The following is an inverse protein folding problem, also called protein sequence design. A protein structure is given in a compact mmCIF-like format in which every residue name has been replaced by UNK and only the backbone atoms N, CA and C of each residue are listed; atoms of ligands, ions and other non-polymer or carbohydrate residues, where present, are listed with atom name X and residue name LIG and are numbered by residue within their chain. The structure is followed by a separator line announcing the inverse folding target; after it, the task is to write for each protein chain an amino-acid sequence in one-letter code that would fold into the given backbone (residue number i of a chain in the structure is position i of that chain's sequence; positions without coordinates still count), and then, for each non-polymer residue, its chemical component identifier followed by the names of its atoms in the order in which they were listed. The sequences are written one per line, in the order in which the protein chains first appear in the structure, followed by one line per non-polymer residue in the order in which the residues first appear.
data_IF_127352596134
#
_entry.id   IF_127352596134
#
_cell.length_a   1.000
_cell.length_b   1.000
_cell.length_c   1.000
_cell.angle_alpha   90.00
_cell.angle_beta   90.00
_cell.angle_gamma   90.00
#
_symmetry.space_group_name_H-M   'P 1'
#
loop_
_entity.id
_entity.type
_entity.pdbx_description
1 polymer ?
#
# COMPACT_ATOMS: atom_id res chain seq x y z
N UNK A 1 23.63 10.01 -19.25
CA UNK A 1 22.20 10.38 -19.53
C UNK A 1 21.89 11.45 -18.44
N UNK A 2 21.44 12.18 -18.56
CA UNK A 2 20.98 13.27 -17.53
C UNK A 2 20.21 12.32 -16.39
N UNK A 3 20.44 13.18 -15.13
CA UNK A 3 19.87 12.13 -14.01
C UNK A 3 17.70 12.11 -14.24
N UNK A 4 17.30 11.04 -13.83
CA UNK A 4 16.15 10.83 -13.79
C UNK A 4 15.50 11.44 -12.94
N UNK A 5 14.27 12.59 -13.34
CA UNK A 5 12.94 13.56 -13.02
C UNK A 5 12.06 12.12 -12.33
N UNK A 6 12.25 12.29 -10.95
CA UNK A 6 10.96 11.49 -10.28
C UNK A 6 10.00 12.67 -9.62
N UNK A 7 8.91 12.40 -9.52
CA UNK A 7 7.77 12.77 -8.96
C UNK A 7 7.11 12.06 -8.31
N UNK A 8 6.84 12.39 -7.13
CA UNK A 8 6.50 11.33 -5.93
C UNK A 8 5.18 12.23 -4.78
N UNK A 9 4.10 11.41 -4.64
CA UNK A 9 2.86 11.63 -4.11
C UNK A 9 3.14 10.69 -2.99
N UNK A 10 2.71 11.15 -1.25
CA UNK A 10 2.62 10.52 -0.33
C UNK A 10 4.33 10.39 0.10
N UNK A 11 5.17 11.08 -0.13
CA UNK A 11 6.12 11.11 0.58
C UNK A 11 6.35 11.07 2.29
N UNK A 12 5.22 11.53 2.98
CA UNK A 12 5.04 11.62 4.07
C UNK A 12 4.00 10.41 4.53
N UNK A 13 3.59 9.61 3.59
CA UNK A 13 2.30 8.72 3.93
C UNK A 13 3.77 7.76 4.27
N UNK A 14 3.01 6.57 4.89
CA UNK A 14 3.32 4.84 5.61
C UNK A 14 4.54 4.96 3.72
N UNK A 15 3.76 3.92 3.01
CA UNK A 15 4.19 3.74 1.64
C UNK A 15 5.08 4.15 0.93
N UNK A 16 4.26 5.46 0.71
CA UNK A 16 5.51 6.75 0.02
C UNK A 16 6.41 7.10 0.87
N UNK A 17 6.61 7.36 2.02
CA UNK A 17 8.10 7.77 2.57
C UNK A 17 8.71 6.53 2.92
N UNK A 18 8.34 4.99 3.08
CA UNK A 18 9.40 4.04 2.74
C UNK A 18 9.95 3.82 1.46
N UNK A 19 8.98 3.94 0.55
CA UNK A 19 9.53 3.93 -0.90
C UNK A 19 10.15 5.32 -1.14
N UNK A 20 10.10 5.64 -0.93
CA UNK A 20 10.76 7.69 -1.42
C UNK A 20 12.48 7.08 -0.24
N UNK A 21 11.88 6.37 1.11
CA UNK A 21 13.84 6.40 1.58
C UNK A 21 14.32 5.29 0.57
N UNK A 22 14.23 4.33 0.24
CA UNK A 22 14.43 3.44 0.02
C UNK A 22 15.27 3.50 -1.97
N UNK A 23 14.27 4.35 -2.64
CA UNK A 23 14.08 4.89 -3.75
C UNK A 23 15.87 6.08 -3.81
N UNK A 24 15.47 7.00 -2.71
CA UNK A 24 16.29 7.72 -2.50
C UNK A 24 18.27 7.34 -2.48
N UNK A 25 17.46 6.13 -1.39
CA UNK A 25 19.35 5.90 -0.37
C UNK A 25 19.69 5.00 -1.69
N UNK A 26 19.29 4.07 -3.35
CA UNK A 26 19.94 3.82 -3.72
C UNK A 26 20.21 5.05 -4.49
N UNK A 27 19.25 5.70 -4.93
CA UNK A 27 19.38 6.88 -6.24
C UNK A 27 19.62 8.40 -5.73
N UNK A 28 20.46 8.72 -4.79
CA UNK A 28 20.59 9.75 -3.97
C UNK A 28 21.05 11.25 -5.11
N UNK A 29 21.54 10.67 -6.58
CA UNK A 29 21.87 11.51 -7.68
C UNK A 29 20.91 11.91 -8.86
N UNK A 30 19.61 11.40 -8.63
CA UNK A 30 18.41 11.97 -9.11
C UNK A 30 17.30 12.76 -8.96
N UNK A 31 16.80 13.61 -9.15
CA UNK A 31 16.27 14.96 -9.16
C UNK A 31 14.60 14.62 -8.15
N UNK A 32 14.57 14.35 -7.11
CA UNK A 32 13.12 14.44 -6.48
C UNK A 32 12.59 15.15 -6.33
N UNK A 33 11.21 15.51 -6.49
CA UNK A 33 9.71 16.29 -6.76
C UNK A 33 8.85 16.20 -5.70
N UNK A 34 8.75 16.38 -4.80
CA UNK A 34 7.80 15.56 -3.76
C UNK A 34 6.24 16.39 -3.17
N UNK A 35 5.52 15.64 -3.39
CA UNK A 35 4.05 16.75 -3.14
C UNK A 35 3.89 16.18 -1.87
N UNK A 36 3.87 17.71 -1.46
CA UNK A 36 3.65 17.82 0.16
C UNK A 36 2.17 19.19 0.79
N UNK A 37 1.84 18.36 1.43
CA UNK A 37 0.20 19.19 1.70
C UNK A 37 0.52 20.31 2.99
N UNK A 38 1.51 20.26 3.53
CA UNK A 38 1.96 21.80 4.27
C UNK A 38 3.24 21.80 4.51
N UNK A 39 3.35 23.50 5.00
CA UNK A 39 5.05 23.46 5.59
C UNK A 39 5.52 22.73 6.25
N UNK A 40 5.05 22.55 7.63
CA UNK A 40 5.48 21.61 8.79
C UNK A 40 5.95 20.30 7.72
N UNK A 41 5.23 20.05 6.88
CA UNK A 41 5.50 18.54 6.27
C UNK A 41 6.95 18.47 5.83
N UNK A 42 6.49 19.92 4.75
CA UNK A 42 8.06 20.09 3.96
C UNK A 42 9.27 20.38 4.94
N UNK A 43 8.94 21.45 5.88
CA UNK A 43 10.15 21.30 7.02
C UNK A 43 10.99 19.69 7.50
N UNK A 44 9.11 18.96 7.80
CA UNK A 44 10.21 17.60 8.30
C UNK A 44 11.07 16.61 7.00
N UNK A 45 10.52 16.72 5.93
CA UNK A 45 11.33 16.05 4.75
C UNK A 45 12.39 16.90 4.62
N UNK A 46 12.87 18.04 4.18
CA UNK A 46 14.30 18.88 4.16
C UNK A 46 15.01 18.96 5.64
N UNK A 47 14.99 18.50 6.17
CA UNK A 47 15.31 18.08 7.75
C UNK A 47 16.52 17.30 7.73
N UNK A 48 15.88 16.01 6.78
CA UNK A 48 16.35 14.81 6.28
C UNK A 48 16.61 15.01 4.88
N UNK A 49 16.25 15.62 4.13
CA UNK A 49 16.51 15.55 2.59
C UNK A 49 16.32 16.55 1.80
N UNK A 50 17.82 17.44 2.37
CA UNK A 50 17.59 19.00 1.93
C UNK A 50 18.11 19.21 0.36
N UNK A 51 18.23 18.17 -0.20
CA UNK A 51 18.28 18.52 -1.97
C UNK A 51 17.28 18.17 -2.85
N UNK A 52 16.04 17.93 -2.10
CA UNK A 52 14.60 17.65 -2.71
C UNK A 52 13.83 18.86 -2.84
N UNK A 53 13.29 19.08 -4.42
CA UNK A 53 12.71 19.88 -4.48
C UNK A 53 11.24 19.93 -3.68
N UNK A 54 10.45 20.67 -2.75
CA UNK A 54 9.19 20.61 -2.42
C UNK A 54 8.07 21.50 -2.88
N UNK A 55 6.85 20.38 -3.64
CA UNK A 55 6.33 21.08 -4.53
C UNK A 55 4.63 21.04 -3.24
N UNK A 56 4.37 22.38 -2.90
CA UNK A 56 3.66 22.57 -2.03
C UNK A 56 2.18 22.73 -2.48
N UNK A 57 1.35 21.43 -2.47
CA UNK A 57 -0.19 21.09 -2.55
C UNK A 57 -0.49 19.80 -2.15
N UNK A 58 -1.98 19.57 -2.41
CA UNK A 58 -3.01 18.39 -1.94
C UNK A 58 -2.87 17.50 -3.01
N UNK A 59 -3.83 16.72 -2.82
CA UNK A 59 -4.24 15.60 -3.66
C UNK A 59 -5.32 16.36 -4.43
N UNK A 60 -6.09 17.27 -4.46
CA UNK A 60 -7.02 18.23 -5.15
C UNK A 60 -6.30 19.66 -5.89
N UNK A 61 -4.94 19.69 -6.04
CA UNK A 61 -4.22 20.59 -6.81
C UNK A 61 -3.69 20.23 -8.17
N UNK A 62 -5.05 19.80 -8.88
CA UNK A 62 -4.81 19.01 -10.14
C UNK A 62 -3.62 19.87 -11.05
N UNK A 63 -4.11 21.27 -11.26
CA UNK A 63 -2.99 20.99 -12.17
C UNK A 63 -1.02 21.32 -11.88
N UNK A 64 -1.63 21.40 -10.51
CA UNK A 64 0.47 21.13 -9.56
C UNK A 64 0.21 19.87 -10.28
N UNK A 65 -0.35 18.67 -9.97
CA UNK A 65 0.14 17.37 -10.21
C UNK A 65 0.34 17.51 -11.65
N UNK A 66 -0.67 17.47 -12.32
CA UNK A 66 -0.32 17.45 -14.36
C UNK A 66 0.59 18.15 -14.31
N UNK A 67 1.14 19.18 -14.12
CA UNK A 67 2.64 20.42 -14.65
C UNK A 67 4.06 19.23 -14.01
N UNK A 68 4.23 18.78 -12.79
CA UNK A 68 4.63 17.90 -12.16
C UNK A 68 4.64 16.63 -12.96
N UNK A 69 3.86 15.83 -13.55
CA UNK A 69 4.01 14.93 -14.32
C UNK A 69 4.50 15.12 -16.23
N UNK A 70 3.66 15.87 -16.30
CA UNK A 70 4.74 16.44 -17.55
C UNK A 70 5.74 16.46 -18.01
N UNK A 71 6.85 17.01 -16.64
CA UNK A 71 8.05 17.28 -16.05
C UNK A 71 8.82 16.06 -15.48
N UNK A 72 8.13 15.28 -15.57
CA UNK A 72 8.82 14.02 -14.27
C UNK A 72 8.79 12.86 -15.53
N UNK A 73 10.29 12.05 -15.52
CA UNK A 73 10.49 10.65 -16.37
C UNK A 73 9.38 9.56 -15.41
N UNK A 74 9.60 9.91 -14.30
CA UNK A 74 9.16 8.22 -13.17
C UNK A 74 8.17 9.08 -12.11
N UNK A 75 6.98 8.82 -12.30
CA UNK A 75 5.89 9.16 -11.24
C UNK A 75 5.80 7.84 -10.26
N UNK A 76 5.76 8.14 -8.75
CA UNK A 76 5.54 7.46 -7.81
C UNK A 76 4.23 7.96 -7.00
N UNK A 77 3.01 6.78 -7.49
CA UNK A 77 1.86 7.52 -6.66
C UNK A 77 1.82 6.89 -5.47
N UNK A 78 1.76 7.49 -4.59
CA UNK A 78 1.89 6.47 -3.23
C UNK A 78 0.62 6.91 -1.86
N UNK A 79 0.03 8.43 -2.37
CA UNK A 79 -0.68 9.29 -1.48
C UNK A 79 -2.05 8.49 -1.27
N UNK A 80 -2.84 8.08 -1.91
CA UNK A 80 -3.74 8.01 -1.59
C UNK A 80 -4.64 6.46 -3.19
N UNK A 81 -4.83 5.63 -3.07
CA UNK A 81 -5.71 4.47 -3.90
C UNK A 81 -6.72 4.88 -4.53
N UNK A 82 -7.60 5.76 -3.49
CA UNK A 82 -8.71 5.95 -3.30
C UNK A 82 -8.97 7.18 -4.63
N UNK A 83 -7.98 8.16 -4.25
CA UNK A 83 -8.59 9.92 -5.30
C UNK A 83 -8.41 9.93 -6.28
N UNK A 84 -9.32 9.95 -6.45
CA UNK A 84 -10.15 9.85 -8.04
C UNK A 84 -9.29 11.05 -8.98
N UNK A 85 -9.76 12.35 -8.33
CA UNK A 85 -8.98 13.80 -8.62
C UNK A 85 -7.41 13.71 -9.06
N UNK A 86 -6.64 13.26 -8.16
CA UNK A 86 -5.17 13.09 -8.35
C UNK A 86 -4.70 12.29 -9.44
N UNK A 87 -5.39 10.68 -9.44
CA UNK A 87 -5.03 9.82 -10.62
C UNK A 87 -5.88 10.52 -11.90
N UNK A 88 -6.59 11.53 -12.44
CA UNK A 88 -7.57 12.14 -13.37
C UNK A 88 -6.20 13.18 -13.92
N UNK A 89 -5.39 13.65 -12.72
CA UNK A 89 -4.60 15.12 -13.28
C UNK A 89 -3.17 14.22 -13.41
N UNK A 90 -3.05 13.11 -13.22
CA UNK A 90 -1.67 12.08 -13.66
C UNK A 90 -1.91 11.86 -14.80
N UNK A 91 -2.93 11.22 -15.02
CA UNK A 91 -3.42 10.83 -16.26
C UNK A 91 -3.35 12.02 -17.71
N UNK A 92 -3.99 13.17 -17.01
CA UNK A 92 -3.82 14.33 -17.78
C UNK A 92 -2.27 14.88 -18.29
N UNK A 93 -1.78 14.68 -16.71
CA UNK A 93 -0.18 14.87 -17.09
C UNK A 93 0.87 14.44 -18.27
N UNK A 94 0.81 12.88 -17.95
CA UNK A 94 1.34 11.89 -18.66
C UNK A 94 0.85 11.62 -20.26
N UNK A 95 0.11 12.48 -20.83
CA UNK A 95 -0.74 12.59 -21.54
C UNK A 95 0.31 13.75 -22.69
N UNK A 96 1.14 14.47 -22.03
CA UNK A 96 1.65 14.89 -22.83
C UNK A 96 3.12 14.68 -23.42
N UNK A 97 3.69 13.30 -22.86
CA UNK A 97 4.61 12.42 -23.06
C UNK A 97 4.58 11.65 -24.40
N UNK A 98 5.94 11.89 -25.04
CA UNK A 98 5.51 11.13 -26.31
C UNK A 98 6.69 9.84 -26.37
N UNK A 99 6.58 9.33 -27.52
CA UNK A 99 7.08 7.71 -27.39
C UNK A 99 9.38 8.12 -27.43
N UNK A 100 9.23 9.32 -28.12
CA UNK A 100 10.71 9.54 -27.40
C UNK A 100 11.20 10.48 -26.31
N UNK A 101 9.98 10.42 -25.33
CA UNK A 101 10.42 10.87 -23.67
C UNK A 101 9.06 10.26 -23.05
N UNK A 102 9.04 8.85 -23.04
CA UNK A 102 7.91 8.25 -22.13
C UNK A 102 7.97 8.79 -20.63
N UNK A 103 6.53 8.37 -19.82
CA UNK A 103 6.86 8.39 -18.99
C UNK A 103 6.40 6.88 -18.11
N UNK A 104 6.88 6.82 -16.70
CA UNK A 104 6.21 5.52 -15.82
C UNK A 104 5.97 6.35 -14.68
N UNK A 105 4.65 5.31 -14.82
CA UNK A 105 3.91 5.76 -13.82
C UNK A 105 3.30 4.53 -12.68
N UNK A 106 4.54 4.55 -11.26
CA UNK A 106 4.22 3.77 -10.44
C UNK A 106 3.30 4.18 -10.04
N UNK A 107 1.84 3.27 -9.68
CA UNK A 107 0.92 3.33 -8.49
C UNK A 107 0.45 2.51 -8.00
N UNK A 108 0.10 2.91 -6.45
CA UNK A 108 0.02 2.52 -5.57
C UNK A 108 -1.26 2.04 -5.61
N UNK A 109 -1.62 0.75 -5.74
CA UNK A 109 -3.21 0.37 -5.15
C UNK A 109 -3.14 -0.76 -3.85
N UNK A 110 -4.12 -1.52 -3.73
CA UNK A 110 -4.54 -2.50 -2.84
C UNK A 110 -4.87 -3.58 -2.91
N UNK A 111 -4.78 -4.53 -2.33
CA UNK A 111 -5.55 -5.82 -2.30
C UNK A 111 -6.90 -5.88 -1.66
N UNK A 112 -7.42 -5.12 -1.14
CA UNK A 112 -8.36 -4.72 -0.67
C UNK A 112 -9.60 -4.77 -1.93
N UNK A 113 -8.94 -4.84 -2.93
CA UNK A 113 -10.08 -5.02 -4.85
C UNK A 113 -10.13 -6.42 -4.79
N UNK A 114 -9.63 -7.10 -3.90
CA UNK A 114 -10.10 -8.96 -4.08
C UNK A 114 -10.75 -9.13 -3.06
N UNK A 115 -12.03 -7.98 -2.06
CA UNK A 115 -12.40 -8.38 -0.73
C UNK A 115 -13.62 -8.58 -1.32
N UNK A 116 -14.26 -8.38 -2.73
CA UNK A 116 -15.94 -7.47 -3.32
C UNK A 116 -16.17 -8.77 -3.08
N UNK A 117 -16.31 -9.98 -2.65
CA UNK A 117 -17.00 -11.44 -2.65
C UNK A 117 -17.77 -10.82 -1.44
N UNK A 118 -16.79 -10.67 0.03
CA UNK A 118 -17.56 -10.18 0.87
C UNK A 118 -18.08 -8.73 1.64
N UNK A 119 -17.73 -8.19 0.50
CA UNK A 119 -18.83 -6.85 0.43
C UNK A 119 -20.42 -7.14 -0.10
N UNK A 120 -20.28 -7.66 -1.37
CA UNK A 120 -21.45 -8.39 -2.07
C UNK A 120 -22.50 -8.92 -1.21
N UNK A 121 -22.22 -10.27 -0.39
CA UNK A 121 -22.66 -11.11 0.24
C UNK A 121 -22.83 -10.55 1.91
N UNK A 122 -22.00 -9.51 1.89
CA UNK A 122 -21.85 -8.69 3.38
C UNK A 122 -21.72 -10.38 4.72
N UNK A 123 -20.69 -11.20 4.39
CA UNK A 123 -20.55 -11.71 5.88
C UNK A 123 -18.72 -12.07 5.88
N UNK A 124 -18.77 -11.98 6.77
CA UNK A 124 -17.35 -11.33 7.81
C UNK A 124 -16.61 -12.61 8.37
N UNK A 125 -15.38 -12.87 8.01
CA UNK A 125 -14.84 -14.28 9.20
C UNK A 125 -14.82 -15.70 8.54
N UNK A 126 -15.64 -15.79 7.25
CA UNK A 126 -15.37 -17.25 6.47
C UNK A 126 -14.24 -16.92 5.76
N UNK A 127 -14.00 -18.65 5.30
CA UNK A 127 -12.95 -19.05 4.72
C UNK A 127 -13.20 -19.00 3.04
N UNK A 128 -12.22 -17.85 2.13
CA UNK A 128 -12.92 -18.08 1.18
C UNK A 128 -11.96 -18.89 0.21
N UNK A 129 -11.89 -19.65 -0.45
CA UNK A 129 -10.88 -20.83 -1.31
C UNK A 129 -10.20 -19.62 -2.57
N UNK A 130 -10.90 -18.52 -3.48
CA UNK A 130 -10.50 -18.13 -4.45
C UNK A 130 -9.61 -17.86 -4.04
N UNK A 131 -8.68 -17.35 -5.08
CA UNK A 131 -7.48 -16.93 -4.90
C UNK A 131 -6.87 -16.36 -6.49
N UNK A 132 -6.06 -15.61 -6.32
CA UNK A 132 -5.21 -14.64 -7.62
C UNK A 132 -4.21 -14.65 -7.82
N UNK A 133 -3.94 -14.32 -8.95
CA UNK A 133 -2.33 -13.67 -9.02
C UNK A 133 -2.17 -13.02 -10.52
N UNK A 134 -1.10 -12.32 -9.92
CA UNK A 134 0.11 -11.61 -10.57
C UNK A 134 0.35 -11.83 -11.99
N UNK A 135 0.65 -13.33 -12.59
CA UNK A 135 1.19 -13.47 -13.63
C UNK A 135 0.49 -14.28 -14.63
N UNK A 136 0.04 -15.23 -14.59
CA UNK A 136 -1.03 -16.25 -15.04
C UNK A 136 -2.68 -15.24 -15.00
N UNK A 137 -2.62 -15.17 -13.82
CA UNK A 137 -3.96 -14.34 -13.66
C UNK A 137 -3.67 -12.81 -13.85
N UNK A 138 -2.93 -12.08 -14.67
CA UNK A 138 -3.08 -10.71 -14.61
C UNK A 138 -4.29 -10.27 -15.37
N UNK A 139 -4.59 -10.63 -16.55
CA UNK A 139 -6.03 -10.45 -17.39
C UNK A 139 -6.86 -10.55 -16.20
N UNK A 140 -7.45 -11.38 -15.11
CA UNK A 140 -8.51 -11.47 -14.38
C UNK A 140 -8.61 -9.96 -13.53
N UNK A 141 -7.05 -9.84 -12.73
CA UNK A 141 -6.56 -8.39 -12.14
C UNK A 141 -7.13 -6.77 -12.58
N UNK A 142 -7.00 -7.01 -14.65
CA UNK A 142 -6.84 -6.14 -15.48
C UNK A 142 -8.34 -5.94 -15.56
N UNK A 143 -9.16 -6.74 -15.05
CA UNK A 143 -10.69 -6.56 -15.51
C UNK A 143 -11.32 -7.31 -14.43
N UNK A 144 -10.78 -7.00 -13.41
CA UNK A 144 -12.02 -6.72 -11.76
C UNK A 144 -13.42 -5.97 -11.81
N UNK A 145 -14.23 -6.41 -10.96
CA UNK A 145 -15.74 -5.90 -11.25
C UNK A 145 -15.76 -4.65 -10.96
N UNK A 146 -16.03 -3.81 -11.28
CA UNK A 146 -16.07 -2.07 -11.27
C UNK A 146 -16.21 -1.62 -9.56
N UNK A 147 -17.56 -2.78 -8.92
CA UNK A 147 -17.69 -2.41 -7.78
C UNK A 147 -16.46 -2.77 -6.15
N UNK A 148 -15.38 -3.09 -7.20
CA UNK A 148 -14.60 -3.37 -6.34
C UNK A 148 -13.41 -2.52 -5.88
N UNK A 149 -13.03 -2.46 -4.41
CA UNK A 149 -12.54 -1.58 -3.86
C UNK A 149 -11.24 -0.40 -4.91
N UNK A 150 -11.06 0.30 -4.84
CA UNK A 150 -9.75 1.09 -5.64
C UNK A 150 -9.91 0.90 -7.09
N UNK A 151 -10.86 0.23 -7.41
CA UNK A 151 -11.04 0.13 -9.17
C UNK A 151 -10.97 1.18 -9.99
N UNK A 152 -12.15 2.30 -9.44
CA UNK A 152 -12.62 3.20 -10.03
C UNK A 152 -10.95 3.98 -9.98
N UNK A 153 -10.15 4.14 -9.55
CA UNK A 153 -8.72 5.03 -9.73
C UNK A 153 -8.04 3.95 -10.55
N UNK A 154 -7.90 2.48 -10.22
CA UNK A 154 -6.78 1.58 -10.95
C UNK A 154 -7.10 2.31 -12.79
N UNK A 155 -8.84 1.61 -12.87
CA UNK A 155 -9.14 2.12 -14.24
C UNK A 155 -8.59 3.42 -14.81
N UNK A 156 -8.75 4.26 -14.41
CA UNK A 156 -8.32 5.83 -14.88
C UNK A 156 -6.81 5.41 -15.01
N UNK A 157 -5.77 5.12 -14.43
CA UNK A 157 -4.31 4.45 -14.90
C UNK A 157 -3.97 3.42 -15.94
N UNK A 158 -5.01 3.02 -15.88
CA UNK A 158 -4.90 1.76 -16.75
C UNK A 158 -5.55 2.47 -18.25
N UNK A 159 -6.28 2.73 -18.59
CA UNK A 159 -7.03 4.09 -19.16
C UNK A 159 -5.88 5.24 -19.65
N UNK A 160 -5.03 5.07 -18.93
CA UNK A 160 -4.31 6.08 -19.24
C UNK A 160 -3.04 5.51 -20.22
N UNK A 161 -2.36 4.33 -20.09
CA UNK A 161 -1.76 3.55 -21.04
C UNK A 161 -2.25 3.16 -22.38
N UNK A 162 -3.51 2.72 -21.69
CA UNK A 162 -4.26 2.33 -23.49
C UNK A 162 -4.84 3.30 -24.23
N UNK A 163 -4.77 4.83 -23.94
CA UNK A 163 -5.00 5.80 -24.95
C UNK A 163 -3.26 6.08 -25.67
N UNK A 164 -2.28 5.55 -25.09
CA UNK A 164 -1.04 6.40 -25.38
C UNK A 164 0.22 5.31 -25.07
N UNK A 165 0.01 3.96 -25.61
CA UNK A 165 1.17 2.72 -24.68
C UNK A 165 2.33 3.08 -25.11
N UNK A 166 2.63 3.73 -26.09
CA UNK A 166 4.13 3.90 -26.36
C UNK A 166 4.59 5.46 -25.67
N UNK A 167 4.18 6.14 -24.76
CA UNK A 167 4.49 7.17 -24.20
C UNK A 167 4.17 7.10 -22.87
N UNK A 168 3.10 6.21 -22.32
CA UNK A 168 2.57 5.75 -20.88
C UNK A 168 3.12 4.95 -20.62
N UNK A 169 3.93 4.92 -19.79
CA UNK A 169 4.22 2.99 -19.12
C UNK A 169 3.11 2.89 -17.57
N UNK A 170 2.80 2.40 -17.62
CA UNK A 170 2.08 2.18 -16.10
C UNK A 170 2.12 0.76 -15.17
N UNK A 171 2.73 1.21 -14.27
CA UNK A 171 2.34 -0.21 -13.62
C UNK A 171 1.57 -0.18 -12.13
N UNK A 172 0.84 -1.04 -11.62
CA UNK A 172 -0.47 -1.27 -10.53
C UNK A 172 0.77 -2.08 -9.57
N UNK A 173 0.85 -1.12 -8.59
CA UNK A 173 1.17 -2.42 -7.39
C UNK A 173 0.30 -2.37 -5.98
N UNK A 174 -0.30 -3.91 -6.05
CA UNK A 174 -1.21 -4.19 -5.08
C UNK A 174 -0.53 -4.81 -3.60
N UNK A 175 -0.22 -4.12 -2.95
CA UNK A 175 0.48 -4.80 -1.57
C UNK A 175 -0.82 -5.32 -0.92
N UNK A 176 -0.74 -6.13 0.16
CA UNK A 176 -1.99 -6.58 0.90
C UNK A 176 -1.98 -6.09 2.27
N UNK A 177 -1.99 -6.81 3.38
CA UNK A 177 -1.66 -6.11 4.62
C UNK A 177 -0.74 -5.83 5.07
N UNK A 178 -0.26 -4.51 4.96
CA UNK A 178 1.29 -3.82 5.31
C UNK A 178 1.51 -3.54 6.53
N UNK A 179 3.02 -3.92 7.10
CA UNK A 179 3.02 -4.07 8.20
C UNK A 179 4.86 -3.39 8.75
N UNK A 180 5.12 -3.54 10.52
CA UNK A 180 6.52 -3.10 10.39
C UNK A 180 6.77 -1.96 10.36
N UNK A 181 7.94 -1.10 10.63
CA UNK A 181 8.09 0.29 11.41
C UNK A 181 8.88 0.56 9.75
N UNK A 182 7.79 1.81 9.24
CA UNK A 182 8.59 2.43 7.90
C UNK A 182 9.68 3.45 8.35
N UNK A 183 10.25 3.69 6.88
CA UNK A 183 11.70 4.66 7.38
C UNK A 183 11.84 5.96 7.04
N UNK A 184 10.17 6.11 6.51
CA UNK A 184 10.42 6.87 5.81
C UNK A 184 10.42 8.73 6.41
N UNK A 185 10.23 10.02 5.97
CA UNK A 185 10.46 10.81 6.59
C UNK A 185 9.22 11.33 7.59
N UNK A 186 7.96 10.68 7.13
CA UNK A 186 6.82 11.27 7.80
C UNK A 186 6.01 10.13 8.62
N UNK A 187 4.83 9.56 8.40
CA UNK A 187 4.03 8.47 8.84
C UNK A 187 5.06 7.10 8.82
N UNK A 188 5.20 6.43 10.27
CA UNK A 188 6.13 5.03 9.92
C UNK A 188 5.24 4.07 10.46
N UNK A 189 3.70 4.24 11.12
CA UNK A 189 3.28 3.26 11.68
C UNK A 189 2.41 2.66 10.54
N UNK A 190 1.71 1.43 10.59
CA UNK A 190 0.67 0.87 9.70
C UNK A 190 -1.06 1.04 10.64
N UNK A 191 -1.99 0.19 9.64
CA UNK A 191 -3.48 0.74 9.97
C UNK A 191 -3.91 -0.74 10.45
N UNK A 192 -4.33 -1.77 9.67
CA UNK A 192 -5.26 -2.93 10.29
C UNK A 192 -4.34 -3.28 11.49
N UNK A 193 -3.55 -3.93 11.53
CA UNK A 193 -2.95 -4.88 12.81
C UNK A 193 -2.57 -3.72 14.15
N UNK A 194 -2.61 -2.32 13.84
CA UNK A 194 -2.15 -1.91 14.78
C UNK A 194 -3.82 -1.30 15.46
N UNK A 195 -4.86 -0.71 14.56
CA UNK A 195 -6.26 -0.39 15.02
C UNK A 195 -6.54 -1.75 15.72
N UNK A 196 -6.52 -3.23 15.63
CA UNK A 196 -6.71 -4.71 16.07
C UNK A 196 -6.41 -4.45 17.47
N UNK A 197 -5.08 -4.30 17.78
CA UNK A 197 -4.39 -4.07 18.87
C UNK A 197 -4.97 -3.05 19.87
N UNK A 198 -5.05 -1.85 19.11
CA UNK A 198 -5.32 -0.42 19.87
C UNK A 198 -6.93 -1.16 20.72
N UNK A 199 -7.65 -1.35 19.46
CA UNK A 199 -9.32 -1.81 19.52
C UNK A 199 -9.32 -3.20 21.11
N UNK A 200 -8.22 -3.96 21.52
CA UNK A 200 -8.62 -4.80 22.14
C UNK A 200 -8.19 -4.34 23.52
N UNK A 201 -6.83 -3.22 23.34
CA UNK A 201 -6.61 -2.61 24.60
C UNK A 201 -7.27 -1.85 24.99
N UNK A 202 -8.09 -0.75 24.40
CA UNK A 202 -9.03 0.05 24.69
C UNK A 202 -10.21 -0.77 25.00
N UNK A 203 -10.88 -2.03 24.71
CA UNK A 203 -11.96 -2.76 24.84
C UNK A 203 -11.47 -3.60 26.21
N UNK A 204 -10.11 -4.05 26.46
CA UNK A 204 -9.64 -5.15 27.66
C UNK A 204 -9.96 -6.43 27.64
N UNK A 205 -10.20 -6.88 26.31
CA UNK A 205 -10.32 -8.40 26.06
C UNK A 205 -10.32 -8.21 24.37
N UNK A 206 -9.94 -9.54 24.13
CA UNK A 206 -9.48 -10.30 22.66
C UNK A 206 -11.18 -10.83 21.72
N UNK A 207 -11.22 -10.16 21.07
CA UNK A 207 -12.15 -10.56 20.09
C UNK A 207 -12.40 -11.33 18.89
N UNK A 208 -13.35 -12.07 17.96
CA UNK A 208 -12.97 -12.78 16.91
C UNK A 208 -14.20 -11.85 16.00
N UNK A 209 -13.87 -11.76 14.47
CA UNK A 209 -15.23 -11.41 13.55
C UNK A 209 -15.44 -12.56 12.97
N UNK A 210 -16.62 -12.85 13.06
CA UNK A 210 -16.89 -14.29 12.93
C UNK A 210 -16.38 -15.45 12.87
N UNK A 211 -15.92 -16.25 12.47
CA UNK A 211 -15.55 -17.54 12.60
C UNK A 211 -14.08 -17.34 12.57
N UNK A 212 -13.31 -16.15 12.26
CA UNK A 212 -11.94 -16.11 12.24
C UNK A 212 -11.43 -16.98 10.98
N UNK A 213 -11.54 -17.86 10.02
CA UNK A 213 -11.02 -18.34 9.17
C UNK A 213 -10.86 -17.78 7.99
N UNK A 214 -10.97 -16.27 7.65
CA UNK A 214 -10.63 -15.23 6.74
C UNK A 214 -9.05 -14.97 6.32
N UNK A 215 -8.93 -15.13 4.67
CA UNK A 215 -7.38 -15.04 4.83
C UNK A 215 -6.87 -13.57 4.47
N UNK A 216 -6.10 -13.19 5.04
CA UNK A 216 -5.03 -12.28 4.21
C UNK A 216 -3.51 -12.89 3.88
N UNK A 217 -2.79 -11.98 2.71
CA UNK A 217 -1.83 -12.10 2.87
C UNK A 217 -1.06 -11.04 3.07
N UNK A 218 0.50 -11.39 3.68
CA UNK A 218 0.78 -10.02 4.31
C UNK A 218 2.48 -9.67 3.55
N UNK A 219 2.47 -8.23 3.78
CA UNK A 219 4.29 -7.51 3.71
C UNK A 219 4.81 -7.06 4.24
N UNK A 220 5.46 -6.98 4.64
CA UNK A 220 6.70 -5.99 5.46
C UNK A 220 7.04 -4.59 4.48
N UNK A 221 6.70 -3.47 5.50
CA UNK A 221 6.60 -2.29 4.38
C UNK A 221 7.79 -1.89 3.90
N UNK A 222 9.27 -2.41 4.69
CA UNK A 222 10.54 -2.23 3.74
C UNK A 222 10.73 -3.41 2.03
N UNK A 223 10.53 -4.91 2.55
CA UNK A 223 10.21 -5.67 1.79
C UNK A 223 9.41 -5.02 0.20
N UNK A 224 8.21 -4.38 0.59
CA UNK A 224 7.13 -3.91 -0.29
C UNK A 224 8.32 -2.98 -1.34
N UNK A 225 8.66 -1.86 -0.05
CA UNK A 225 9.41 -0.72 -1.21
C UNK A 225 10.99 -1.49 -1.77
N UNK A 226 11.16 -2.77 -1.75
CA UNK A 226 11.93 -2.84 -3.23
C UNK A 226 11.11 -3.27 -4.07
N UNK A 227 10.24 -3.91 -4.34
CA UNK A 227 9.59 -3.21 -5.51
C UNK A 227 9.15 -2.70 -6.38
N UNK A 228 8.65 -1.70 -5.52
CA UNK A 228 9.36 -0.20 -6.03
C UNK A 228 10.56 -0.01 -6.28
N UNK A 229 11.53 0.11 -5.62
CA UNK A 229 12.58 0.31 -6.08
C UNK A 229 13.41 -0.20 -7.22
N UNK A 230 13.02 -1.94 -7.54
CA UNK A 230 12.78 -2.38 -9.04
C UNK A 230 12.42 -2.06 -9.94
N UNK A 231 10.67 -1.31 -9.78
CA UNK A 231 9.89 -0.57 -10.73
C UNK A 231 10.67 0.73 -11.61
N UNK A 232 11.19 1.65 -10.24
CA UNK A 232 12.05 2.56 -10.28
C UNK A 232 13.33 2.61 -11.19
N UNK A 233 13.92 1.44 -11.29
CA UNK A 233 15.21 0.89 -11.77
C UNK A 233 14.89 0.26 -12.82
N UNK A 234 13.91 -0.11 -13.19
CA UNK A 234 13.19 -0.80 -14.35
C UNK A 234 12.58 0.31 -15.49
N UNK A 235 12.63 1.74 -14.87
CA UNK A 235 11.37 2.97 -15.68
C UNK A 235 13.19 3.57 -15.98
N UNK A 236 13.93 4.00 -14.87
CA UNK A 236 15.15 4.73 -15.13
C UNK A 236 16.19 3.76 -16.48
N UNK A 237 16.12 2.82 -16.86
CA UNK A 237 16.47 1.88 -17.66
C UNK A 237 15.65 1.68 -18.77
N UNK A 238 14.58 2.37 -19.09
CA UNK A 238 13.92 2.48 -20.34
C UNK A 238 12.74 1.54 -20.31
N UNK A 239 12.49 0.48 -19.15
CA UNK A 239 11.52 -0.49 -19.04
C UNK A 239 11.96 -1.54 -18.17
N UNK A 240 13.24 -1.93 -18.70
CA UNK A 240 14.50 -3.03 -17.92
C UNK A 240 13.40 -4.40 -17.73
N UNK A 241 13.90 -5.04 -16.92
CA UNK A 241 13.07 -6.36 -16.41
C UNK A 241 11.48 -6.57 -16.34
N UNK A 242 11.15 -4.67 -16.00
CA UNK A 242 9.48 -4.95 -15.47
C UNK A 242 8.58 -5.39 -17.23
N UNK A 243 7.56 -5.35 -16.81
CA UNK A 243 6.30 -5.72 -17.10
C UNK A 243 5.80 -4.26 -17.23
N UNK A 244 5.15 -3.35 -17.91
CA UNK A 244 4.30 -2.66 -17.89
C UNK A 244 2.90 -2.90 -18.57
N UNK A 245 2.23 -1.69 -18.41
CA UNK A 245 0.50 -1.40 -19.20
C UNK A 245 -0.33 -3.11 -18.95
N UNK A 246 -0.73 -3.80 -19.87
CA UNK A 246 -1.46 -4.52 -19.92
C UNK A 246 -0.80 -5.79 -19.41
N UNK A 247 0.60 -5.65 -19.11
CA UNK A 247 1.24 -6.84 -17.85
C UNK A 247 1.77 -5.95 -16.86
N UNK A 248 1.17 -4.92 -16.32
CA UNK A 248 2.00 -4.36 -15.78
C UNK A 248 1.23 -4.15 -14.37
N UNK A 249 0.80 -4.87 -14.05
CA UNK A 249 -0.40 -5.68 -12.76
C UNK A 249 1.01 -6.03 -11.38
N UNK A 250 1.27 -5.55 -10.32
CA UNK A 250 1.67 -6.59 -9.55
C UNK A 250 1.18 -6.59 -8.30
N UNK A 251 1.18 -7.79 -7.79
CA UNK A 251 0.44 -8.10 -6.16
C UNK A 251 2.17 -8.40 -5.46
N UNK A 252 1.85 -7.89 -4.27
CA UNK A 252 3.44 -7.61 -3.42
C UNK A 252 3.29 -8.62 -2.10
N UNK A 253 3.35 -9.39 -1.87
CA UNK A 253 3.36 -9.98 -0.73
C UNK A 253 4.17 -10.93 -0.23
N UNK A 254 4.40 -11.59 1.12
CA UNK A 254 5.48 -12.56 1.71
C UNK A 254 4.20 -13.58 2.59
N UNK A 255 3.55 -14.42 2.04
CA UNK A 255 2.82 -15.10 2.40
C UNK A 255 1.34 -14.91 2.95
N UNK A 256 0.54 -15.96 3.42
CA UNK A 256 -0.66 -16.04 3.83
C UNK A 256 -0.61 -15.94 5.62
N UNK A 257 -1.82 -15.34 5.94
CA UNK A 257 -2.01 -15.32 7.24
C UNK A 257 -3.60 -15.49 8.06
N UNK A 258 -4.28 -16.21 8.51
CA UNK A 258 -5.70 -16.09 9.04
C UNK A 258 -6.21 -15.03 10.00
N UNK A 259 -6.73 -14.33 9.95
CA UNK A 259 -7.02 -12.98 10.57
C UNK A 259 -7.57 -13.53 11.74
N UNK A 260 -8.37 -14.31 12.16
CA UNK A 260 -8.45 -15.05 13.60
C UNK A 260 -7.48 -15.63 14.65
N UNK A 261 -6.11 -16.12 13.90
CA UNK A 261 -4.88 -16.41 14.36
C UNK A 261 -4.34 -15.30 14.82
N UNK A 262 -4.12 -14.16 13.85
CA UNK A 262 -3.74 -12.49 14.58
C UNK A 262 -4.54 -12.00 15.92
N UNK A 263 -6.04 -11.97 15.80
CA UNK A 263 -6.67 -11.98 16.94
C UNK A 263 -6.78 -12.76 17.82
N UNK A 264 -6.48 -13.87 17.72
CA UNK A 264 -6.14 -14.46 19.21
C UNK A 264 -4.27 -13.75 19.78
N UNK A 265 -3.52 -13.70 18.66
CA UNK A 265 -2.34 -13.67 19.29
C UNK A 265 -2.07 -12.56 19.69
N UNK A 266 -2.86 -11.38 19.39
CA UNK A 266 -3.10 -10.17 19.88
C UNK A 266 -3.44 -10.00 21.63
N UNK A 267 -4.84 -10.70 21.65
CA UNK A 267 -5.03 -10.88 22.88
C UNK A 267 -3.91 -11.43 23.84
N UNK A 268 -3.50 -12.49 23.33
CA UNK A 268 -2.59 -13.27 24.24
C UNK A 268 -1.06 -12.69 24.48
N UNK A 269 -0.85 -11.62 23.86
CA UNK A 269 0.61 -10.92 23.54
C UNK A 269 0.30 -9.90 25.07
N UNK A 270 -1.32 -9.29 24.84
CA UNK A 270 -1.57 -8.36 25.35
C UNK A 270 -1.79 -8.41 26.96
N UNK A 271 -2.72 -9.98 27.37
CA UNK A 271 -2.63 -10.86 28.48
C UNK A 271 -1.00 -10.59 29.15
N UNK A 272 -0.44 -11.30 28.39
CA UNK A 272 0.67 -11.73 28.87
C UNK A 272 1.60 -10.46 29.55
N UNK A 273 1.73 -9.49 28.59
CA UNK A 273 2.17 -7.78 29.08
C UNK A 273 1.51 -6.98 30.18
N UNK A 274 0.11 -7.95 30.65
CA UNK A 274 -0.88 -7.27 31.70
C UNK A 274 -1.84 -6.30 31.39
N UNK A 275 -1.76 -5.84 30.12
CA UNK A 275 -2.59 -4.59 29.78
C UNK A 275 -4.27 -5.35 29.54
N UNK A 276 -4.44 -6.65 29.47
CA UNK A 276 -6.04 -6.92 29.51
C UNK A 276 -5.68 -8.26 30.50
N UNK A 277 -7.13 -8.38 31.10
CA UNK A 277 -7.20 -9.43 32.33
C UNK A 277 -7.22 -10.98 31.77
N UNK A 278 -7.57 -11.31 30.20
CA UNK A 278 -7.35 -12.59 29.76
C UNK A 278 -7.42 -12.63 28.56
N UNK A 279 -6.59 -13.69 28.19
CA UNK A 279 -6.24 -14.36 27.05
C UNK A 279 -7.51 -14.36 25.59
N UNK A 280 -8.40 -14.53 26.16
CA UNK A 280 -9.56 -15.56 26.05
C UNK A 280 -10.51 -14.17 24.95
N UNK A 281 -10.41 -14.80 23.66
CA UNK A 281 -11.62 -14.22 22.45
C UNK A 281 -13.16 -14.88 22.65
N UNK A 282 -14.16 -13.41 22.36
CA UNK A 282 -14.84 -14.01 21.65
C UNK A 282 -14.99 -13.60 20.31
N UNK A 283 -16.39 -13.89 20.03
CA UNK A 283 -17.02 -13.60 18.63
C UNK A 283 -17.79 -12.54 18.49
N UNK A 284 -17.13 -10.93 17.88
CA UNK A 284 -18.37 -10.24 18.49
C UNK A 284 -19.37 -9.61 16.88
N UNK A 285 -20.91 -9.46 17.29
CA UNK A 285 -21.54 -9.31 16.49
C UNK A 285 -20.50 -8.03 15.11
N UNK A 286 -21.60 -7.94 13.70
CA UNK A 286 -20.50 -6.85 13.38
C UNK A 286 -21.04 -5.68 13.57
N UNK A 287 -21.77 -5.06 14.29
CA UNK A 287 -22.22 -4.08 14.59
C UNK A 287 -21.09 -3.14 15.86
N UNK A 288 -20.72 -4.15 16.52
CA UNK A 288 -19.98 -3.82 17.56
C UNK A 288 -18.53 -4.10 17.25
N UNK A 289 -17.79 -4.58 16.29
CA UNK A 289 -16.65 -4.70 15.44
C UNK A 289 -16.53 -3.58 14.88
N UNK A 290 -17.67 -3.00 14.21
CA UNK A 290 -17.79 -1.91 13.68
C UNK A 290 -17.66 -0.16 14.61
N UNK A 291 -18.66 -0.24 15.43
CA UNK A 291 -18.48 0.58 16.57
C UNK A 291 -16.79 0.44 17.42
N UNK A 292 -16.26 -0.80 17.01
CA UNK A 292 -14.70 -0.60 17.54
C UNK A 292 -14.09 0.31 16.82
N UNK A 293 -14.36 0.19 15.46
CA UNK A 293 -13.54 0.88 13.80
C UNK A 293 -14.34 0.85 13.06
N UNK A 294 -14.83 1.45 12.04
CA UNK A 294 -15.49 1.38 11.16
C UNK A 294 -15.26 0.44 9.79
N UNK A 295 -14.07 0.64 9.87
CA UNK A 295 -13.16 -0.16 8.69
C UNK A 295 -12.96 -1.25 9.22
N UNK A 296 -13.20 -2.01 10.57
CA UNK A 296 -12.92 -3.27 11.36
C UNK A 296 -13.75 -4.41 10.86
N UNK A 297 -14.85 -4.90 9.90
CA UNK A 297 -14.90 -5.89 9.17
C UNK A 297 -14.26 -5.71 8.10
N UNK A 298 -13.99 -5.07 7.37
CA UNK A 298 -13.00 -4.81 5.97
C UNK A 298 -12.17 -5.47 6.52
N UNK A 299 -11.32 -5.06 7.79
CA UNK A 299 -9.91 -4.51 8.21
C UNK A 299 -9.75 -6.19 8.81
N UNK A 300 -10.63 -6.81 9.16
CA UNK A 300 -10.33 -7.84 10.42
C UNK A 300 -11.19 -9.45 9.74
N UNK A 301 -12.44 -9.01 9.32
CA UNK A 301 -13.00 -9.92 8.81
C UNK A 301 -13.61 -10.59 7.14
N UNK A 302 -12.90 -9.10 5.93
CA UNK A 302 -12.71 -9.34 4.86
C UNK A 302 -11.69 -10.94 4.28
N UNK A 303 -11.33 -11.51 3.46
CA UNK A 303 -10.61 -12.37 2.50
C UNK A 303 -9.91 -11.39 1.23
N UNK A 304 -8.89 -11.57 1.42
CA UNK A 304 -7.33 -10.99 0.36
C UNK A 304 -6.63 -12.18 -0.17
N UNK A 305 -6.84 -12.83 -1.38
CA UNK A 305 -5.83 -14.11 -1.94
C UNK A 305 -4.91 -13.49 -3.25
N UNK A 306 -3.96 -12.97 -3.05
CA UNK A 306 -3.44 -12.85 -4.07
C UNK A 306 -1.72 -13.07 -4.53
N UNK A 307 -1.28 -14.01 -4.92
CA UNK A 307 -0.04 -14.29 -4.92
C UNK A 307 0.61 -13.34 -6.04
N UNK A 308 2.55 -13.24 -5.54
CA UNK A 308 2.88 -12.25 -5.90
C UNK A 308 4.19 -12.99 -6.87
N UNK A 309 4.08 -13.55 -8.27
CA UNK A 309 4.93 -13.87 -8.66
C UNK A 309 5.34 -13.62 -9.57
N UNK A 310 4.90 -12.30 -10.09
CA UNK A 310 5.45 -11.43 -11.26
C UNK A 310 6.85 -10.76 -10.55
N UNK A 311 7.02 -10.17 -9.41
CA UNK A 311 8.11 -9.24 -8.57
C UNK A 311 8.90 -10.47 -8.55
N UNK A 312 8.79 -11.52 -8.13
CA UNK A 312 9.91 -13.13 -7.91
C UNK A 312 10.58 -13.36 -9.35
N UNK A 313 9.47 -13.49 -10.07
CA UNK A 313 10.38 -13.70 -11.24
C UNK A 313 11.33 -12.85 -12.09
N UNK A 314 10.62 -11.46 -12.42
CA UNK A 314 11.43 -10.33 -13.20
C UNK A 314 12.54 -9.88 -12.08
N UNK A 315 12.22 -10.10 -10.96
CA UNK A 315 13.48 -8.86 -10.13
C UNK A 315 14.20 -9.79 -9.27
N UNK A 316 14.02 -10.95 -8.90
CA UNK A 316 14.38 -11.86 -7.99
C UNK A 316 14.04 -11.47 -7.03
N UNK A 317 12.78 -10.58 -6.48
CA UNK A 317 12.41 -10.02 -5.69
C UNK A 317 12.15 -11.17 -4.61
N UNK A 318 12.94 -11.43 -3.26
CA UNK A 318 12.63 -12.14 -2.15
C UNK A 318 12.85 -11.52 -0.78
N UNK A 319 11.08 -11.39 -0.37
CA UNK A 319 10.97 -10.75 0.91
C UNK A 319 11.75 -11.19 2.29
N UNK A 320 12.25 -10.71 3.17
CA UNK A 320 13.15 -11.32 4.23
C UNK A 320 12.82 -10.84 5.53
N UNK A 321 11.96 -9.57 5.53
CA UNK A 321 11.79 -9.57 6.84
C UNK A 321 10.89 -10.10 7.69
N UNK A 322 10.45 -10.08 9.16
CA UNK A 322 9.66 -10.81 9.85
C UNK A 322 8.57 -10.97 9.36
N UNK A 323 7.66 -11.70 9.55
CA UNK A 323 5.97 -11.75 9.54
C UNK A 323 5.24 -10.65 10.34
N UNK A 324 4.02 -11.05 10.53
CA UNK A 324 3.25 -10.50 10.99
C UNK A 324 3.16 -10.12 12.64
N UNK A 325 2.45 -11.81 12.23
CA UNK A 325 2.72 -12.42 13.61
C UNK A 325 3.89 -12.33 14.63
N UNK A 326 5.27 -11.95 13.94
CA UNK A 326 6.56 -12.13 14.83
C UNK A 326 6.52 -10.31 15.07
N UNK A 327 5.90 -9.34 14.99
CA UNK A 327 5.67 -7.87 14.80
C UNK A 327 4.54 -7.99 16.13
N UNK A 328 3.58 -8.74 16.47
CA UNK A 328 2.59 -8.95 17.42
C UNK A 328 2.91 -7.52 18.55
N UNK A 329 4.08 -8.34 19.18
CA UNK A 329 4.43 -8.26 20.33
C UNK A 329 4.73 -6.46 20.53
N UNK A 330 5.58 -5.95 19.46
CA UNK A 330 5.96 -4.74 19.23
C UNK A 330 4.69 -3.54 19.05
N UNK A 331 3.97 -4.38 18.01
CA UNK A 331 2.51 -3.71 17.95
C UNK A 331 2.02 -3.58 19.06
N UNK A 332 1.52 -4.32 19.93
CA UNK A 332 1.24 -4.46 21.03
C UNK A 332 1.81 -3.38 22.22
N UNK A 333 2.93 -3.03 21.69
CA UNK A 333 3.52 -2.50 22.65
C UNK A 333 3.82 -0.80 22.15
N UNK A 334 3.33 -0.70 20.87
CA UNK A 334 3.14 0.98 20.37
C UNK A 334 2.32 0.74 20.64
N UNK A 335 1.08 0.82 20.61
CA UNK A 335 -0.36 0.73 20.87
C UNK A 335 -0.77 1.00 22.55
N UNK A 336 0.12 0.18 23.22
CA UNK A 336 -0.18 0.23 24.67
C UNK A 336 0.49 1.82 25.36
N UNK A 337 1.75 1.87 24.72
CA UNK A 337 2.23 3.58 24.80
C UNK A 337 1.34 4.57 24.47
N UNK A 338 1.17 4.08 23.46
CA UNK A 338 -0.17 5.45 22.24
C UNK A 338 -1.55 5.93 23.35
N UNK A 339 -1.86 4.22 23.74
CA UNK A 339 -2.85 4.51 25.00
C UNK A 339 -2.68 5.31 26.78
N UNK A 340 -1.32 5.43 26.35
CA UNK A 340 -1.14 5.48 28.13
C UNK A 340 -1.11 4.44 29.15
N UNK A 341 -0.91 3.14 28.47
CA UNK A 341 -0.53 2.04 29.32
C UNK A 341 0.57 1.50 29.95
N UNK A 342 1.39 2.07 28.88
CA UNK A 342 2.98 1.88 29.69
C UNK A 342 3.79 2.89 29.21
#
# INVERSE_FOLDING_TARGET
MAPPKVFLTGATGYIGGDVFYAVHQAHPDWQYSLLVRSKDKAAQVTSKYPNVRIVLGDLDSSDIIEEEVKNADIVLHCADCDHVASAEAIAKGAAHHTPEKPVWVIHTSGTGILTVEDFRTNTWGFYRSKEHNDWEGVDELLNLPDDSFHRNVDKIIIEASQRSPESVKTAIVCPPTIYGPGRGPGNQKSVQAYWLAAAVLKRKKGFLVGEGKNIWHQVHVQDLSDVYGALADAAAAGGGKATWNDKGYYLAENGQFVWGDIQREVAKVAYEKKLIPSPDVESLPDAQVSELNEFGLYAWGSSSRGHALRARKLFGWSPSKPSLKELIPEIVDIEAKNLGLL
#
